data_IF_958239517833
#
_entry.id   IF_958239517833
#
_cell.length_a   1.000
_cell.length_b   1.000
_cell.length_c   1.000
_cell.angle_alpha   90.00
_cell.angle_beta   90.00
_cell.angle_gamma   90.00
#
_symmetry.space_group_name_H-M   'P 1'
#
loop_
_entity.id
_entity.type
_entity.pdbx_description
1 polymer ?
#
# COMPACT_ATOMS: atom_id res chain seq x y z
N UNK A 1 -33.70 -10.58 0.98
CA UNK A 1 -33.09 -10.08 1.72
C UNK A 1 -31.96 -10.44 0.77
N UNK A 2 -31.30 -9.68 0.53
CA UNK A 2 -29.82 -10.25 -0.49
C UNK A 2 -28.72 -10.14 0.14
N UNK A 3 -27.57 -10.54 0.44
CA UNK A 3 -26.34 -10.29 0.97
C UNK A 3 -25.48 -9.46 -0.07
N UNK A 4 -25.03 -8.83 0.14
CA UNK A 4 -23.89 -8.28 -0.48
C UNK A 4 -22.82 -8.81 -0.52
N UNK A 5 -22.82 -9.87 -1.65
CA UNK A 5 -21.33 -10.62 -2.15
C UNK A 5 -20.06 -9.96 -1.83
N UNK A 6 -19.33 -10.26 -1.07
CA UNK A 6 -17.82 -9.79 -0.58
C UNK A 6 -16.77 -9.49 -1.19
N UNK A 7 -16.27 -8.65 -1.76
CA UNK A 7 -15.68 -8.33 -2.87
C UNK A 7 -14.52 -9.29 -3.69
N UNK A 8 -14.71 -9.63 -4.69
CA UNK A 8 -14.24 -10.50 -5.34
C UNK A 8 -12.83 -10.14 -5.53
N UNK A 9 -12.25 -11.60 -4.54
CA UNK A 9 -10.21 -11.22 -4.64
C UNK A 9 -9.30 -11.81 -6.59
N UNK A 10 -8.65 -10.63 -6.71
CA UNK A 10 -7.81 -10.99 -7.92
C UNK A 10 -6.43 -10.93 -6.68
N UNK A 11 -5.41 -11.20 -6.33
CA UNK A 11 -4.47 -10.56 -7.82
C UNK A 11 -4.45 -9.63 -8.10
N UNK A 12 -4.55 -8.59 -7.19
CA UNK A 12 -3.90 -6.96 -6.86
C UNK A 12 -3.79 -6.96 -5.09
N UNK A 13 -2.64 -6.70 -5.06
CA UNK A 13 -1.97 -6.73 -3.06
C UNK A 13 -2.78 -5.32 -2.72
N UNK A 14 -3.18 -5.14 -1.33
CA UNK A 14 -3.10 -3.84 -0.66
C UNK A 14 -1.69 -3.39 -0.34
N UNK A 15 -1.23 -2.68 -0.81
CA UNK A 15 0.21 -1.74 -0.71
C UNK A 15 0.08 -0.46 -0.33
N UNK A 16 1.53 0.21 0.50
CA UNK A 16 1.82 0.69 1.57
C UNK A 16 2.53 1.91 -0.39
N UNK A 17 1.74 2.87 -0.17
CA UNK A 17 2.48 4.25 -0.88
C UNK A 17 3.11 4.85 -0.46
N UNK A 18 4.61 4.98 -1.05
CA UNK A 18 5.75 5.55 -0.05
C UNK A 18 6.17 6.62 -0.58
N UNK A 19 6.44 7.55 -0.15
CA UNK A 19 6.33 9.57 -1.08
C UNK A 19 7.74 9.77 0.30
N UNK A 20 8.25 10.51 -0.60
CA UNK A 20 9.78 11.46 0.02
C UNK A 20 9.22 12.61 0.31
N UNK A 21 8.53 13.10 1.34
CA UNK A 21 8.25 14.77 1.52
C UNK A 21 9.09 15.37 2.13
N UNK A 22 9.57 16.65 1.94
CA UNK A 22 10.67 17.51 2.90
C UNK A 22 11.92 16.27 3.37
N UNK A 23 12.43 15.28 2.49
CA UNK A 23 13.45 14.99 2.93
C UNK A 23 13.16 13.10 4.47
N UNK A 24 11.88 12.93 4.51
CA UNK A 24 11.12 12.38 5.57
C UNK A 24 10.49 11.35 4.32
N UNK A 25 10.69 10.01 4.67
CA UNK A 25 9.90 8.42 4.06
C UNK A 25 8.53 8.77 4.82
N UNK A 26 7.65 9.51 3.88
CA UNK A 26 6.44 9.17 4.20
C UNK A 26 5.34 7.73 3.64
N UNK A 27 4.99 7.25 4.85
CA UNK A 27 4.55 5.75 4.29
C UNK A 27 3.03 5.70 4.03
N UNK A 28 2.00 5.81 3.46
CA UNK A 28 0.45 6.24 3.29
C UNK A 28 0.11 4.52 3.15
N UNK A 29 -0.63 4.05 3.71
CA UNK A 29 -1.10 2.57 3.19
C UNK A 29 -2.46 2.28 3.04
N UNK A 30 -2.64 1.70 1.85
CA UNK A 30 -3.99 1.62 0.23
C UNK A 30 -4.08 0.62 0.58
N UNK A 31 -5.60 0.22 0.62
CA UNK A 31 -6.02 -1.16 0.47
C UNK A 31 -6.53 -1.17 -1.48
N UNK A 32 -6.54 -2.44 -1.46
CA UNK A 32 -6.96 -2.63 -2.98
C UNK A 32 -8.18 -1.35 -3.79
N UNK A 33 -8.91 -1.56 -2.91
CA UNK A 33 -9.69 -0.90 -3.56
C UNK A 33 -9.72 0.96 -3.90
N UNK A 34 -8.01 1.23 -3.39
CA UNK A 34 -7.81 2.51 -3.85
C UNK A 34 -8.07 3.46 -2.68
N UNK A 35 -8.85 3.15 -1.78
CA UNK A 35 -8.97 4.04 -0.55
C UNK A 35 -7.76 4.02 0.08
N UNK A 36 -7.49 4.64 1.12
CA UNK A 36 -6.77 4.86 2.14
C UNK A 36 -7.07 4.16 3.45
N UNK A 37 -6.13 3.65 3.85
CA UNK A 37 -6.34 2.65 5.18
C UNK A 37 -6.42 3.30 6.84
N UNK A 38 -7.21 3.04 7.16
CA UNK A 38 -7.55 3.79 8.64
C UNK A 38 -6.35 3.06 9.33
N UNK A 39 -6.19 3.65 10.93
CA UNK A 39 -4.99 3.61 11.86
C UNK A 39 -5.86 1.93 12.18
N UNK A 40 -4.64 1.05 12.08
CA UNK A 40 -4.89 -0.44 12.71
C UNK A 40 -4.93 -1.45 11.15
N UNK A 41 -4.82 -0.49 9.67
CA UNK A 41 -4.54 -1.21 8.68
C UNK A 41 -6.29 -1.76 8.43
N UNK A 42 -7.06 -1.02 8.67
CA UNK A 42 -8.74 -1.24 8.99
C UNK A 42 -9.24 -0.69 7.21
N UNK A 43 -9.88 -1.27 6.01
CA UNK A 43 -10.77 -0.84 5.39
C UNK A 43 -12.32 -0.92 5.45
N UNK A 44 -12.59 0.58 5.66
CA UNK A 44 -14.14 0.53 6.10
C UNK A 44 -14.60 0.19 4.33
N UNK A 45 -13.75 0.53 3.07
CA UNK A 45 -14.60 0.59 2.23
C UNK A 45 -15.11 -0.97 1.98
N UNK A 46 -14.04 -2.06 2.57
CA UNK A 46 -14.16 -3.49 2.55
C UNK A 46 -14.66 -4.32 3.64
N UNK A 47 -14.68 -3.44 4.90
CA UNK A 47 -15.11 -3.82 6.06
C UNK A 47 -13.88 -4.84 6.78
N UNK A 48 -12.47 -4.90 6.18
CA UNK A 48 -11.55 -5.95 6.45
C UNK A 48 -10.60 -5.16 7.39
N UNK A 49 -9.92 -6.16 7.69
CA UNK A 49 -8.29 -5.41 8.14
C UNK A 49 -7.19 -6.68 6.38
N UNK A 50 -6.79 -5.04 6.40
CA UNK A 50 -5.75 -5.49 4.82
C UNK A 50 -3.95 -5.41 5.39
N UNK A 51 -3.54 -6.54 4.52
CA UNK A 51 -2.31 -6.79 4.79
C UNK A 51 -1.07 -6.60 3.69
N UNK A 52 -1.24 -5.16 3.38
CA UNK A 52 -0.07 -4.40 2.85
C UNK A 52 0.95 -5.44 2.54
N UNK A 53 1.76 -6.00 1.38
CA UNK A 53 2.72 -6.89 1.42
C UNK A 53 3.71 -5.84 0.23
N UNK A 54 2.99 -5.29 -0.39
CA UNK A 54 3.43 -4.76 -1.58
C UNK A 54 4.22 -3.21 -1.23
N UNK A 55 5.03 -2.34 -1.69
CA UNK A 55 5.37 -1.11 -1.39
C UNK A 55 5.46 -0.92 -2.82
N UNK A 56 4.78 0.39 -3.37
CA UNK A 56 4.86 1.31 -4.60
C UNK A 56 5.53 2.87 -3.86
N UNK A 57 6.43 3.37 -4.39
CA UNK A 57 7.14 4.40 -4.27
C UNK A 57 6.54 5.39 -5.34
N UNK A 58 6.56 7.12 -4.87
CA UNK A 58 5.53 7.69 -6.17
C UNK A 58 6.73 8.02 -7.43
N UNK A 59 7.71 7.95 -6.85
CA UNK A 59 8.99 8.29 -7.37
C UNK A 59 10.52 7.45 -7.26
N UNK A 60 11.16 7.23 -8.34
CA UNK A 60 12.79 6.61 -8.22
C UNK A 60 13.42 7.21 -7.06
N UNK A 61 13.58 8.95 -6.42
CA UNK A 61 13.83 8.93 -5.64
C UNK A 61 13.26 8.07 -4.15
N UNK A 62 12.14 7.94 -3.86
CA UNK A 62 11.53 7.05 -2.82
C UNK A 62 12.08 5.51 -2.97
N UNK A 63 11.95 5.17 -4.01
CA UNK A 63 12.52 3.75 -4.56
C UNK A 63 13.85 3.79 -3.83
N UNK A 64 14.62 4.64 -4.50
CA UNK A 64 16.26 4.54 -4.48
C UNK A 64 16.59 4.78 -2.62
N UNK A 65 15.28 5.51 -1.68
CA UNK A 65 15.75 5.76 -0.51
C UNK A 65 15.00 4.65 0.51
N UNK A 66 13.90 3.73 -0.27
CA UNK A 66 13.60 2.47 0.20
C UNK A 66 14.19 1.18 0.44
N UNK A 67 14.95 1.48 -0.94
CA UNK A 67 16.29 0.33 -1.13
C UNK A 67 17.51 0.51 -0.15
N UNK A 68 18.29 1.81 -0.26
CA UNK A 68 18.94 2.13 0.81
C UNK A 68 18.57 2.02 2.30
N UNK A 69 17.47 2.14 2.52
CA UNK A 69 17.72 1.50 4.00
C UNK A 69 16.44 0.71 4.51
N UNK A 70 17.23 -0.58 4.91
CA UNK A 70 17.35 -2.00 5.03
C UNK A 70 15.97 -1.76 6.76
N UNK A 71 14.27 -2.18 6.28
CA UNK A 71 14.56 -3.61 6.60
C UNK A 71 13.16 -4.40 5.57
N UNK A 72 13.25 -3.75 4.76
CA UNK A 72 12.20 -4.01 3.55
C UNK A 72 12.58 -5.20 2.65
N UNK A 73 14.11 -6.21 3.11
CA UNK A 73 14.38 -7.44 2.24
C UNK A 73 13.50 -8.68 1.64
N UNK A 74 11.91 -8.35 2.48
CA UNK A 74 10.91 -9.36 2.09
C UNK A 74 9.35 -8.80 1.26
N UNK A 75 10.03 -7.55 0.84
CA UNK A 75 8.73 -6.59 0.31
C UNK A 75 9.00 -6.90 -0.85
N UNK A 76 7.82 -6.27 -2.10
CA UNK A 76 7.99 -5.98 -3.31
C UNK A 76 7.43 -4.43 -3.50
N UNK A 77 9.09 -4.38 -3.95
CA UNK A 77 9.11 -2.80 -3.79
C UNK A 77 8.84 -2.16 -5.23
N UNK A 78 7.86 -1.54 -5.27
CA UNK A 78 7.65 -0.71 -6.93
C UNK A 78 7.72 0.48 -7.36
N UNK A 79 8.19 1.09 -7.99
CA UNK A 79 7.36 2.66 -8.38
C UNK A 79 6.63 2.54 -9.05
N UNK A 80 5.90 3.88 -9.04
CA UNK A 80 4.37 4.12 -9.84
C UNK A 80 4.76 5.09 -11.02
N UNK A 81 5.69 4.39 -12.30
CA UNK A 81 6.00 4.49 -13.17
C UNK A 81 4.32 5.42 -13.67
N UNK A 82 4.15 6.49 -14.63
CA UNK A 82 3.42 7.38 -14.38
C UNK A 82 3.55 7.53 -15.95
#
# INVERSE_FOLDING_TARGET
MAEPQGPSSGEKGDYFLAELEEGELVMKPYCRCGNPLAEEYYCEKCERQCRCTDVVCVDERTFRFVQDHPPFKNIRVFVASK
#
